data_IF_512205703329
#
_entry.id   IF_512205703329
#
_cell.length_a   1.000
_cell.length_b   1.000
_cell.length_c   1.000
_cell.angle_alpha   90.00
_cell.angle_beta   90.00
_cell.angle_gamma   90.00
#
_symmetry.space_group_name_H-M   'P 1'
#
loop_
_entity.id
_entity.type
_entity.pdbx_description
1 polymer ?
#
# COMPACT_ATOMS: atom_id res chain seq x y z
N UNK A 1 16.95 8.60 -2.89
CA UNK A 1 16.96 6.95 -3.65
C UNK A 1 16.10 7.53 -4.81
N UNK A 2 16.57 7.34 -6.03
CA UNK A 2 16.15 7.65 -7.30
C UNK A 2 14.59 7.34 -7.30
N UNK A 3 13.81 8.25 -7.70
CA UNK A 3 12.22 7.36 -8.04
C UNK A 3 11.69 7.54 -7.03
N UNK A 4 11.73 7.96 -6.06
CA UNK A 4 10.74 8.57 -4.54
C UNK A 4 10.46 9.80 -4.38
N UNK A 5 9.58 10.30 -4.81
CA UNK A 5 9.08 11.75 -4.40
C UNK A 5 8.62 12.04 -3.39
N UNK A 6 9.00 13.35 -2.41
CA UNK A 6 8.48 13.58 -1.11
C UNK A 6 9.42 14.08 -0.39
N UNK A 7 9.39 14.00 1.04
CA UNK A 7 9.91 14.93 1.73
C UNK A 7 10.03 13.95 3.11
N UNK A 8 10.98 14.41 4.23
CA UNK A 8 10.83 13.74 5.62
C UNK A 8 10.04 14.71 5.96
N UNK A 9 9.42 14.24 7.13
CA UNK A 9 8.09 15.42 7.98
C UNK A 9 8.74 15.30 9.57
N UNK A 10 8.62 15.91 10.18
CA UNK A 10 8.10 15.87 11.48
C UNK A 10 7.65 14.32 12.33
N UNK A 11 8.46 14.11 13.14
CA UNK A 11 7.64 12.96 14.09
C UNK A 11 6.95 13.06 14.18
N UNK A 12 5.83 11.50 13.80
CA UNK A 12 4.49 11.68 14.59
C UNK A 12 4.52 10.97 15.38
N UNK A 13 3.99 11.58 16.44
CA UNK A 13 3.66 11.31 17.75
C UNK A 13 2.65 11.18 18.24
N UNK A 14 1.63 9.91 18.00
CA UNK A 14 0.16 9.68 18.16
C UNK A 14 -0.10 9.02 19.68
N UNK A 15 -1.45 9.00 20.51
CA UNK A 15 -1.91 8.52 21.27
C UNK A 15 -0.99 6.98 21.73
N UNK A 16 -0.24 6.69 23.00
CA UNK A 16 -0.02 5.57 23.58
C UNK A 16 0.88 5.02 22.66
N UNK A 17 0.90 4.32 21.89
CA UNK A 17 1.96 3.14 21.16
C UNK A 17 1.93 4.09 19.13
N UNK A 18 0.88 4.86 19.01
CA UNK A 18 1.02 5.41 18.00
C UNK A 18 2.50 6.42 17.43
N UNK A 19 2.86 6.15 16.12
CA UNK A 19 3.65 7.10 15.95
C UNK A 19 4.76 6.90 14.78
N UNK A 20 5.94 7.29 14.00
CA UNK A 20 6.81 7.42 13.49
C UNK A 20 8.53 8.24 13.73
N UNK A 21 8.51 7.89 14.42
CA UNK A 21 9.98 8.64 14.56
C UNK A 21 10.99 9.55 13.67
N UNK A 22 10.68 8.67 12.50
CA UNK A 22 11.68 8.98 11.51
C UNK A 22 10.75 8.57 10.10
N UNK A 23 9.25 9.67 9.81
CA UNK A 23 8.17 9.55 8.72
C UNK A 23 8.98 10.08 7.57
N UNK A 24 8.62 9.72 6.27
CA UNK A 24 8.41 10.35 5.11
C UNK A 24 7.26 10.39 4.65
N UNK A 25 6.73 11.92 4.00
CA UNK A 25 5.69 11.86 3.02
C UNK A 25 5.92 11.75 1.84
N UNK A 26 5.72 10.22 0.97
CA UNK A 26 5.44 10.76 -0.40
C UNK A 26 4.54 10.35 -1.48
N UNK A 27 4.50 11.52 -2.51
CA UNK A 27 3.79 11.85 -3.37
C UNK A 27 3.85 11.20 -4.54
N UNK A 28 4.73 10.78 -4.95
CA UNK A 28 4.84 9.98 -6.40
C UNK A 28 6.24 8.83 -6.36
N UNK A 29 5.81 7.68 -6.75
CA UNK A 29 6.91 6.63 -6.98
C UNK A 29 7.10 6.29 -8.76
N UNK A 30 8.58 6.74 -8.92
CA UNK A 30 9.04 6.33 -10.47
C UNK A 30 8.12 7.01 -11.23
N UNK A 31 7.68 8.54 -11.34
CA UNK A 31 6.85 9.13 -12.18
C UNK A 31 5.42 8.88 -12.14
N UNK A 32 5.07 8.06 -11.16
CA UNK A 32 3.77 7.97 -10.82
C UNK A 32 3.02 8.21 -9.74
N UNK A 33 1.92 9.09 -9.94
CA UNK A 33 1.38 9.88 -8.96
C UNK A 33 0.35 9.19 -7.60
N UNK A 34 0.52 9.95 -6.55
CA UNK A 34 -0.31 9.22 -5.73
C UNK A 34 -1.58 9.48 -5.47
N UNK A 35 -2.59 9.05 -5.47
CA UNK A 35 -4.01 10.27 -5.11
C UNK A 35 -3.75 10.80 -3.76
N UNK A 36 -3.48 10.56 -3.03
CA UNK A 36 -3.05 11.13 -1.67
C UNK A 36 -1.47 11.10 -1.20
N UNK A 37 -1.32 11.85 -0.47
CA UNK A 37 0.61 11.31 -0.25
C UNK A 37 0.18 10.37 1.30
N UNK A 38 1.51 9.88 0.83
CA UNK A 38 1.78 8.12 1.86
C UNK A 38 2.32 8.83 3.04
N UNK A 39 2.19 8.61 4.14
CA UNK A 39 2.79 8.94 5.42
C UNK A 39 3.29 7.47 6.24
N UNK A 40 4.71 7.51 5.82
CA UNK A 40 5.44 5.71 6.43
C UNK A 40 6.35 6.12 7.11
N UNK A 41 7.48 5.13 7.18
CA UNK A 41 8.38 5.03 7.59
C UNK A 41 9.15 4.95 6.29
N UNK A 42 11.00 4.69 6.74
CA UNK A 42 11.59 4.40 5.31
C UNK A 42 11.97 3.38 4.75
N UNK A 43 11.45 2.04 5.79
CA UNK A 43 11.01 0.91 5.19
C UNK A 43 10.72 0.41 4.31
N UNK A 44 9.09 0.82 4.89
CA UNK A 44 7.85 0.90 4.36
C UNK A 44 7.66 1.71 2.43
N UNK A 45 8.28 3.12 2.67
CA UNK A 45 8.57 3.99 1.79
C UNK A 45 9.35 2.61 0.39
N UNK A 46 10.74 2.05 1.37
CA UNK A 46 11.78 1.18 0.13
C UNK A 46 10.75 0.74 -0.45
N UNK A 47 10.32 -0.34 0.58
CA UNK A 47 9.06 -1.77 -0.21
C UNK A 47 7.93 -1.73 -1.31
N UNK A 48 7.26 -0.22 -0.52
CA UNK A 48 6.62 0.10 -1.62
C UNK A 48 7.12 0.78 -3.20
N UNK A 49 8.15 1.27 -3.18
CA UNK A 49 8.99 1.90 -4.64
C UNK A 49 9.16 0.38 -5.10
N UNK A 50 9.68 -0.80 -4.47
CA UNK A 50 9.81 -2.12 -5.07
C UNK A 50 8.38 -2.78 -6.04
N UNK A 51 7.70 -2.79 -5.06
CA UNK A 51 6.52 -3.01 -5.24
C UNK A 51 5.99 -2.48 -6.42
N UNK A 52 5.99 -1.01 -6.78
CA UNK A 52 5.40 -0.16 -7.90
C UNK A 52 6.31 -0.50 -9.12
N UNK A 53 7.66 -0.55 -8.99
CA UNK A 53 8.23 -0.72 -10.18
C UNK A 53 8.34 -2.16 -10.63
N UNK A 54 8.62 -2.95 -9.38
CA UNK A 54 8.28 -4.73 -10.02
C UNK A 54 6.98 -5.59 -9.73
N UNK A 55 6.16 -4.75 -9.25
CA UNK A 55 4.61 -5.70 -9.25
C UNK A 55 3.64 -4.42 -9.94
N UNK A 56 3.21 -3.24 -9.30
CA UNK A 56 1.94 -2.60 -9.87
C UNK A 56 2.38 -2.21 -11.77
N UNK A 57 3.33 -1.72 -12.30
CA UNK A 57 3.76 -1.43 -13.20
C UNK A 57 3.88 -2.38 -14.06
N UNK A 58 4.36 -3.63 -14.29
CA UNK A 58 4.56 -4.69 -14.99
C UNK A 58 2.79 -5.68 -15.18
N UNK A 59 2.26 -5.36 -13.78
CA UNK A 59 0.89 -6.04 -13.90
C UNK A 59 0.02 -5.01 -14.75
N UNK A 60 0.25 -4.10 -14.48
CA UNK A 60 -0.79 -3.04 -15.65
C UNK A 60 -0.25 -2.91 -16.99
N UNK A 61 1.22 -2.72 -17.49
CA UNK A 61 1.80 -3.03 -18.68
C UNK A 61 1.59 -1.80 -19.62
N UNK A 62 0.80 -1.99 -20.52
CA UNK A 62 0.70 -0.37 -21.60
C UNK A 62 -1.02 -0.55 -21.20
N UNK A 63 -2.13 -1.20 -20.53
CA UNK A 63 -3.00 -0.77 -20.68
C UNK A 63 -3.73 0.75 -20.61
N UNK A 64 -4.72 0.64 -21.53
CA UNK A 64 -5.08 2.10 -21.06
C UNK A 64 -4.21 3.26 -21.34
N UNK A 65 -2.91 3.42 -21.79
CA UNK A 65 -2.01 4.29 -22.21
C UNK A 65 -0.68 3.89 -20.96
N UNK A 66 -0.81 3.45 -19.65
CA UNK A 66 -0.24 3.19 -18.41
C UNK A 66 -0.67 3.40 -17.51
N UNK A 67 0.09 3.80 -16.47
CA UNK A 67 -0.88 4.60 -15.05
C UNK A 67 -0.23 5.82 -14.96
N UNK A 68 -1.13 6.52 -14.57
CA UNK A 68 -1.47 7.73 -14.04
C UNK A 68 -1.18 7.97 -13.02
N UNK A 69 -1.78 7.11 -12.06
CA UNK A 69 -1.78 7.47 -10.36
C UNK A 69 -2.03 6.10 -9.64
N UNK A 70 -1.41 6.03 -8.99
CA UNK A 70 -2.11 4.58 -7.96
C UNK A 70 -3.02 5.55 -6.91
N UNK A 71 -3.99 4.98 -6.33
CA UNK A 71 -5.16 4.89 -5.62
C UNK A 71 -4.92 4.56 -4.08
N UNK A 72 -5.03 5.27 -3.14
CA UNK A 72 -4.41 5.39 -1.77
C UNK A 72 -5.39 5.55 -1.52
N UNK A 73 -5.92 4.11 -0.19
CA UNK A 73 -6.91 4.07 0.63
C UNK A 73 -6.26 4.51 1.88
N UNK A 74 -5.16 3.93 2.36
CA UNK A 74 -5.06 4.07 3.95
C UNK A 74 -3.28 4.52 3.26
N UNK A 75 -2.93 5.60 4.63
CA UNK A 75 -1.51 5.39 4.83
C UNK A 75 -1.26 5.01 6.65
N UNK A 76 -0.24 6.37 7.53
CA UNK A 76 -0.50 6.13 8.63
C UNK A 76 -1.99 6.73 9.15
N UNK A 77 -2.77 5.46 10.61
CA UNK A 77 -3.26 5.76 10.98
C UNK A 77 -3.71 5.18 12.29
N UNK A 78 -4.07 5.98 13.39
CA UNK A 78 -3.66 5.11 14.72
C UNK A 78 -4.89 4.57 15.11
N UNK A 79 -4.94 3.47 14.69
CA UNK A 79 -5.96 2.48 14.76
C UNK A 79 -5.43 1.28 15.60
N UNK A 80 -6.47 0.24 16.07
CA UNK A 80 -6.20 -1.06 15.71
C UNK A 80 -6.45 -1.85 14.46
N UNK A 81 -6.73 -3.16 14.65
CA UNK A 81 -6.27 -3.81 13.55
C UNK A 81 -8.17 -3.81 13.26
N UNK A 82 -8.20 -3.98 11.74
CA UNK A 82 -10.08 -4.05 11.36
C UNK A 82 -10.52 -2.40 12.02
N UNK A 83 -9.81 -1.73 12.88
CA UNK A 83 -10.79 -0.70 13.80
C UNK A 83 -11.65 -1.48 15.04
N UNK A 84 -11.39 -2.79 15.29
CA UNK A 84 -11.81 -3.54 16.13
C UNK A 84 -11.73 -3.49 17.67
N UNK A 85 -12.71 -2.91 18.74
CA UNK A 85 -12.17 -2.83 20.19
C UNK A 85 -11.25 -4.09 20.63
N UNK A 86 -10.07 -3.56 21.33
CA UNK A 86 -9.40 -4.84 21.77
C UNK A 86 -8.71 -5.47 21.11
N UNK A 87 -8.46 -5.19 20.15
CA UNK A 87 -7.87 -6.11 19.10
C UNK A 87 -6.46 -5.49 18.76
N UNK A 88 -5.30 -5.95 18.23
CA UNK A 88 -3.87 -5.59 18.61
C UNK A 88 -3.97 -4.40 17.78
N UNK A 89 -3.01 -3.41 17.73
CA UNK A 89 -2.34 -2.28 17.04
C UNK A 89 -2.28 -2.79 15.59
N UNK A 90 -2.41 -1.89 15.01
CA UNK A 90 -2.34 -1.83 13.34
C UNK A 90 -0.84 -1.47 12.93
N UNK A 91 -0.62 -2.06 11.58
CA UNK A 91 0.98 -1.62 11.23
C UNK A 91 0.69 -0.40 10.34
N UNK A 92 -0.50 0.00 10.22
CA UNK A 92 -0.69 1.52 10.34
C UNK A 92 -0.27 2.87 11.12
N UNK A 93 -0.65 2.16 12.39
CA UNK A 93 -0.39 2.97 13.54
C UNK A 93 0.99 3.33 13.63
N UNK A 94 1.96 2.48 13.00
CA UNK A 94 3.70 2.47 13.20
C UNK A 94 4.58 2.65 12.24
N UNK A 95 3.10 3.33 10.74
CA UNK A 95 4.12 3.91 9.84
C UNK A 95 4.84 2.70 8.89
N UNK A 96 4.15 1.14 9.06
CA UNK A 96 4.36 0.13 8.66
C UNK A 96 3.75 -0.08 7.34
N UNK A 97 2.70 0.27 7.10
CA UNK A 97 1.07 0.20 5.83
C UNK A 97 1.17 0.87 5.60
N UNK A 98 0.44 0.47 4.15
CA UNK A 98 -0.19 1.24 2.80
C UNK A 98 -1.27 0.57 2.68
N UNK A 99 -2.43 0.67 2.60
CA UNK A 99 -3.49 0.57 1.26
C UNK A 99 -3.50 1.05 0.42
N UNK A 100 -3.72 -0.11 -1.03
CA UNK A 100 -4.08 0.38 -2.21
C UNK A 100 -5.09 -0.05 -2.97
N UNK A 101 -5.90 0.56 -3.02
CA UNK A 101 -7.53 0.26 -3.33
C UNK A 101 -7.56 0.24 -5.34
N UNK A 102 -6.12 0.77 -5.70
CA UNK A 102 -6.40 0.65 -7.56
C UNK A 102 -5.59 1.57 -8.10
N UNK A 103 -5.45 1.60 -9.37
CA UNK A 103 -4.76 2.31 -10.34
C UNK A 103 -5.78 3.29 -11.21
N UNK A 104 -5.74 4.37 -11.67
CA UNK A 104 -5.64 5.35 -12.59
C UNK A 104 -5.01 5.10 -13.97
N UNK A 105 -5.45 4.51 -15.15
CA UNK A 105 -5.13 4.77 -16.34
C UNK A 105 -5.36 5.95 -17.02
N UNK A 106 -4.28 6.04 -17.72
CA UNK A 106 -3.81 7.78 -18.76
C UNK A 106 -4.83 7.83 -19.94
N UNK A 107 -6.04 6.74 -20.09
CA UNK A 107 -6.92 7.08 -20.80
C UNK A 107 -8.20 7.07 -19.79
N UNK A 108 -8.53 7.60 -18.73
CA UNK A 108 -9.24 7.98 -17.77
C UNK A 108 -10.03 7.05 -16.85
N UNK A 109 -9.82 5.81 -17.30
CA UNK A 109 -10.45 4.44 -17.08
C UNK A 109 -9.63 4.34 -15.13
N UNK A 110 -10.16 3.95 -14.58
CA UNK A 110 -9.51 3.31 -13.22
C UNK A 110 -10.15 1.81 -13.03
N UNK A 111 -9.02 1.65 -12.56
CA UNK A 111 -8.94 0.02 -11.79
C UNK A 111 -9.06 -0.03 -10.57
N UNK A 112 -10.16 -1.21 -10.08
CA UNK A 112 -10.23 -0.84 -8.53
C UNK A 112 -9.97 -2.47 -7.59
N UNK A 113 -9.58 -2.46 -7.09
CA UNK A 113 -9.74 -3.74 -5.30
C UNK A 113 -11.33 -4.36 -5.99
N UNK A 114 -11.86 -3.19 -5.35
CA UNK A 114 -13.30 -3.40 -5.20
C UNK A 114 -14.38 -4.20 -6.49
N UNK A 115 -14.08 -3.12 -7.69
CA UNK A 115 -15.02 -3.51 -8.54
C UNK A 115 -13.92 -4.99 -9.69
N UNK A 116 -12.36 -4.31 -9.39
CA UNK A 116 -11.68 -5.54 -10.47
C UNK A 116 -11.41 -6.45 -10.08
N UNK A 117 -11.75 -7.00 -8.36
CA UNK A 117 -10.56 -8.05 -8.05
C UNK A 117 -11.01 -9.39 -9.02
N UNK A 118 -12.45 -9.55 -9.10
CA UNK A 118 -13.04 -11.11 -9.57
C UNK A 118 -12.62 -11.07 -10.94
N UNK A 119 -12.82 -10.24 -11.80
CA UNK A 119 -12.59 -10.10 -12.86
C UNK A 119 -11.36 -9.59 -13.41
N UNK A 120 -10.55 -9.11 -13.25
CA UNK A 120 -9.35 -8.28 -13.27
C UNK A 120 -8.06 -9.20 -13.16
N UNK A 121 -7.35 -9.74 -14.02
CA UNK A 121 -6.17 -10.00 -13.57
C UNK A 121 -5.01 -9.57 -13.60
N UNK A 122 -5.48 -7.84 -13.44
CA UNK A 122 -4.26 -7.09 -13.00
C UNK A 122 -4.53 -6.61 -12.22
N UNK A 123 -5.52 -6.90 -11.43
CA UNK A 123 -5.57 -6.43 -9.64
C UNK A 123 -4.79 -7.41 -8.59
N UNK A 124 -5.30 -8.88 -9.19
CA UNK A 124 -4.97 -9.97 -8.93
C UNK A 124 -3.43 -10.23 -8.87
N UNK A 125 -2.82 -9.72 -10.33
CA UNK A 125 -1.03 -9.71 -10.37
C UNK A 125 -0.69 -8.84 -9.00
N UNK A 126 -1.28 -7.51 -9.37
CA UNK A 126 -0.58 -6.75 -8.56
C UNK A 126 -0.37 -7.36 -6.76
N UNK A 127 -1.95 -7.70 -6.39
CA UNK A 127 -1.55 -8.31 -5.18
C UNK A 127 -0.46 -9.38 -4.81
N UNK A 128 -0.79 -10.57 -6.35
CA UNK A 128 0.33 -11.68 -5.65
C UNK A 128 1.52 -11.30 -5.70
N UNK A 129 1.99 -10.19 -6.77
CA UNK A 129 3.79 -9.30 -6.46
C UNK A 129 4.03 -8.60 -5.64
N UNK A 130 2.96 -8.43 -4.33
CA UNK A 130 3.20 -7.84 -3.29
C UNK A 130 3.89 -8.68 -2.34
N UNK A 131 3.95 -9.94 -2.50
CA UNK A 131 4.27 -11.19 -1.79
C UNK A 131 5.90 -11.66 -1.66
N UNK A 132 6.37 -11.28 -0.73
CA UNK A 132 7.93 -11.44 -0.58
C UNK A 132 8.61 -9.73 -0.28
N UNK A 133 8.27 -8.75 -0.78
CA UNK A 133 8.39 -7.66 -0.64
C UNK A 133 7.92 -6.85 1.18
N UNK A 134 6.86 -7.69 1.03
CA UNK A 134 5.77 -7.19 2.36
C UNK A 134 5.96 -8.69 2.94
N UNK A 135 5.77 -8.67 4.39
CA UNK A 135 5.57 -9.51 5.39
C UNK A 135 4.34 -10.05 5.46
N UNK A 136 3.51 -8.98 5.29
CA UNK A 136 1.58 -8.90 5.17
C UNK A 136 1.60 -8.54 3.95
N UNK A 137 0.20 -9.48 2.95
CA UNK A 137 -0.45 -9.13 1.95
C UNK A 137 -1.65 -9.58 2.10
N UNK A 138 -2.63 -8.72 2.20
CA UNK A 138 -4.03 -8.70 2.54
C UNK A 138 -5.05 -8.48 0.99
N UNK A 139 -5.72 -9.32 0.63
CA UNK A 139 -6.86 -8.59 -0.62
C UNK A 139 -7.83 -9.25 -0.13
N UNK A 140 -8.93 -9.16 -1.01
CA UNK A 140 -10.94 -9.59 -1.11
C UNK A 140 -10.29 -10.93 -0.51
N UNK A 141 -9.79 -11.74 -0.68
CA UNK A 141 -9.88 -13.19 -0.57
C UNK A 141 -9.19 -13.33 1.53
N UNK A 142 -8.60 -12.53 1.80
CA UNK A 142 -8.43 -12.44 3.47
C UNK A 142 -9.36 -12.31 4.18
N UNK A 143 -10.40 -11.17 3.67
CA UNK A 143 -11.18 -10.85 4.99
C UNK A 143 -12.50 -10.01 4.58
N UNK A 144 -13.56 -10.15 5.16
CA UNK A 144 -14.23 -8.72 5.04
C UNK A 144 -13.93 -7.42 4.59
N UNK A 145 -13.07 -6.84 5.82
CA UNK A 145 -12.15 -5.68 5.72
C UNK A 145 -11.65 -5.26 4.83
N UNK A 146 -10.84 -6.35 3.90
CA UNK A 146 -10.16 -6.22 2.62
C UNK A 146 -10.32 -6.32 1.54
N UNK A 147 -12.12 -6.09 1.28
CA UNK A 147 -12.68 -6.31 0.05
C UNK A 147 -12.55 -4.99 -1.23
N UNK A 148 -11.82 -3.50 -0.72
CA UNK A 148 -11.47 -2.94 -1.44
C UNK A 148 -10.77 -2.62 -1.63
N UNK A 149 -9.35 -2.89 -1.12
CA UNK A 149 -7.82 -2.52 -1.44
C UNK A 149 -7.61 -3.68 -0.99
N UNK A 150 -5.77 -3.78 -1.22
CA UNK A 150 -4.92 -4.61 -0.95
C UNK A 150 -4.30 -3.90 0.40
N UNK A 151 -4.00 -4.33 1.04
CA UNK A 151 -3.53 -4.47 2.24
C UNK A 151 -1.79 -4.64 1.99
N UNK A 152 -0.49 -3.97 2.50
CA UNK A 152 0.65 -4.11 2.87
C UNK A 152 1.30 -3.78 3.91
N UNK A 153 1.99 -4.27 4.13
CA UNK A 153 3.07 -4.40 5.66
C UNK A 153 4.42 -4.71 5.64
N UNK A 154 5.53 -4.53 6.46
CA UNK A 154 6.29 -4.63 6.50
C UNK A 154 6.74 -5.30 7.58
N UNK A 155 6.01 -6.10 8.77
CA UNK A 155 5.98 -6.29 9.85
C UNK A 155 7.21 -7.94 9.31
N UNK A 156 7.64 -8.14 10.14
CA UNK A 156 8.56 -9.68 9.94
C UNK A 156 8.05 -10.41 10.61
N UNK A 157 7.82 -11.91 10.49
CA UNK A 157 7.46 -13.16 11.04
C UNK A 157 8.39 -14.47 10.80
N UNK A 158 8.47 -15.14 11.69
CA UNK A 158 9.10 -16.29 11.48
C UNK A 158 9.08 -17.62 10.53
N UNK A 159 7.72 -17.30 10.28
CA UNK A 159 7.00 -18.15 8.99
C UNK A 159 7.29 -17.97 7.92
N UNK A 160 8.00 -16.69 7.23
CA UNK A 160 7.80 -15.59 6.14
C UNK A 160 6.76 -15.20 5.96
N UNK A 161 6.57 -14.60 4.63
CA UNK A 161 5.39 -13.70 4.32
C UNK A 161 3.90 -14.47 4.21
N UNK A 162 2.99 -13.21 4.90
CA UNK A 162 1.72 -13.99 4.98
C UNK A 162 0.97 -13.25 3.90
N UNK A 163 0.40 -14.39 3.03
CA UNK A 163 -0.30 -13.45 2.03
C UNK A 163 -1.76 -14.18 1.98
N UNK A 164 -2.82 -13.43 1.66
CA UNK A 164 -3.98 -13.89 1.62
C UNK A 164 -4.53 -12.73 0.82
#
# INVERSE_FOLDING_TARGET
MAGLEGAHIAPIDGPGRCGIADPVQITSVSGIRLTSPVRVNCSAAKSFKRWVDRGIKPAVGRRGGGIEAIRIAASYSCRSRNSQPGAKLSEHAKGNAIDVSGVVLRNGKTLTVLKDWRKGRVIKKMHKSACGPFGTVLGPKSDRFHQDHIHVDVASYRGGAYCR
#
